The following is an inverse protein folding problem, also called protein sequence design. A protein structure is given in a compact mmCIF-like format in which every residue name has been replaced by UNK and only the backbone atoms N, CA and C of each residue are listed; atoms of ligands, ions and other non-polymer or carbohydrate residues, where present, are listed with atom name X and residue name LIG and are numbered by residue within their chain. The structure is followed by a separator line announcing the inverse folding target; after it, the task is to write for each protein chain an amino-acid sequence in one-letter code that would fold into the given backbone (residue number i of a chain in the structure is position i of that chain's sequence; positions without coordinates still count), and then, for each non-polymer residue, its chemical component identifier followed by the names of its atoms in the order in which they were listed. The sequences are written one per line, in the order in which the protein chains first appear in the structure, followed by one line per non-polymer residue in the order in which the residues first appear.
data_IF_043784155585
#
_entry.id   IF_043784155585
#
_cell.length_a   1.000
_cell.length_b   1.000
_cell.length_c   1.000
_cell.angle_alpha   90.00
_cell.angle_beta   90.00
_cell.angle_gamma   90.00
#
_symmetry.space_group_name_H-M   'P 1'
#
loop_
_entity.id
_entity.type
_entity.pdbx_description
1 polymer ?
#
# COMPACT_ATOMS: atom_id res chain seq x y z
N UNK A 1 20.37 15.11 -6.33
CA UNK A 1 20.76 16.55 -5.93
C UNK A 1 21.08 16.55 -4.33
N UNK A 2 19.63 16.00 -4.04
CA UNK A 2 19.62 16.13 -1.95
C UNK A 2 20.20 15.50 -1.37
N UNK A 3 20.69 13.86 -1.34
CA UNK A 3 21.70 13.11 -1.30
C UNK A 3 23.21 13.16 -1.98
N UNK A 4 23.50 14.04 -2.63
CA UNK A 4 24.73 13.98 -3.11
C UNK A 4 25.23 13.54 -4.27
N UNK A 5 24.30 12.66 -4.89
CA UNK A 5 24.53 11.56 -5.56
C UNK A 5 24.73 12.81 -7.23
N UNK A 6 25.34 11.87 -8.43
CA UNK A 6 24.94 12.37 -9.64
C UNK A 6 23.71 11.86 -10.20
N UNK A 7 22.55 12.83 -10.48
CA UNK A 7 21.57 12.23 -11.29
C UNK A 7 21.91 12.05 -12.43
N UNK A 8 23.00 12.24 -13.40
CA UNK A 8 23.04 11.73 -14.63
C UNK A 8 24.04 10.46 -15.13
N UNK A 9 24.03 9.87 -13.52
CA UNK A 9 24.91 8.27 -14.28
C UNK A 9 23.76 7.37 -14.60
N UNK A 10 24.64 6.46 -15.40
CA UNK A 10 23.79 5.74 -16.06
C UNK A 10 22.66 4.62 -15.71
N UNK A 11 23.03 4.52 -14.76
CA UNK A 11 21.91 3.64 -13.30
C UNK A 11 21.00 4.31 -12.91
N UNK A 12 20.97 5.75 -12.60
CA UNK A 12 20.32 6.65 -12.87
C UNK A 12 18.91 7.08 -13.73
N UNK A 13 19.10 6.98 -15.07
CA UNK A 13 18.51 8.16 -15.43
C UNK A 13 16.90 7.66 -16.12
N UNK A 14 16.98 6.48 -15.53
CA UNK A 14 15.65 5.88 -15.66
C UNK A 14 14.82 6.29 -14.10
N UNK A 15 15.77 5.97 -13.42
CA UNK A 15 15.21 6.02 -11.61
C UNK A 15 13.74 6.86 -11.48
N UNK A 16 13.32 8.37 -12.01
CA UNK A 16 12.38 8.88 -11.68
C UNK A 16 11.32 8.41 -12.36
N UNK A 17 11.20 7.45 -13.65
CA UNK A 17 10.25 6.76 -14.51
C UNK A 17 9.80 5.22 -13.71
N UNK A 18 10.64 4.84 -13.07
CA UNK A 18 11.28 3.69 -12.21
C UNK A 18 9.85 3.75 -10.74
N UNK A 19 10.40 4.83 -10.45
CA UNK A 19 9.59 5.78 -8.81
C UNK A 19 8.20 5.94 -8.94
N UNK A 20 7.89 6.43 -10.31
CA UNK A 20 6.67 7.05 -10.46
C UNK A 20 6.12 5.80 -10.97
N UNK A 21 6.11 5.09 -11.93
CA UNK A 21 5.57 3.01 -11.70
C UNK A 21 5.31 2.63 -10.27
N UNK A 22 6.37 2.77 -9.42
CA UNK A 22 6.53 1.72 -8.54
C UNK A 22 5.19 2.46 -7.38
N UNK A 23 4.98 3.74 -7.36
CA UNK A 23 4.28 4.72 -6.53
C UNK A 23 2.76 4.21 -6.94
N UNK A 24 2.79 4.59 -8.15
CA UNK A 24 1.28 4.24 -9.39
C UNK A 24 0.93 2.82 -8.45
N UNK A 25 1.17 1.66 -8.49
CA UNK A 25 1.36 0.09 -7.77
C UNK A 25 1.09 0.44 -6.33
N UNK A 26 1.80 1.13 -5.73
CA UNK A 26 1.88 0.41 -4.59
C UNK A 26 0.79 1.61 -3.65
N UNK A 27 0.03 2.94 -4.46
CA UNK A 27 -1.13 3.34 -3.66
C UNK A 27 -2.06 3.30 -4.27
N UNK A 28 -2.40 2.01 -5.59
CA UNK A 28 -3.32 1.51 -6.34
C UNK A 28 -4.51 2.05 -5.07
N UNK A 29 -4.54 1.07 -4.02
CA UNK A 29 -5.75 1.21 -3.48
C UNK A 29 -6.56 2.97 -2.71
N UNK A 30 -5.79 3.96 -3.26
CA UNK A 30 -6.78 5.26 -3.07
C UNK A 30 -7.71 5.17 -4.30
N UNK A 31 -7.80 4.54 -5.32
CA UNK A 31 -8.20 4.64 -6.23
C UNK A 31 -9.42 3.80 -6.56
N UNK A 32 -9.72 2.69 -5.47
CA UNK A 32 -10.31 1.59 -5.49
C UNK A 32 -11.50 2.33 -4.34
N UNK A 33 -12.65 2.02 -4.81
CA UNK A 33 -14.18 1.71 -3.80
C UNK A 33 -14.20 0.85 -2.90
N UNK A 34 -13.63 1.25 -1.63
CA UNK A 34 -13.96 0.20 -0.43
C UNK A 34 -15.62 -0.61 -0.52
N UNK A 35 -16.14 0.14 -0.85
CA UNK A 35 -17.37 -0.57 -0.78
C UNK A 35 -18.01 -1.69 -1.65
N UNK A 36 -17.27 -1.23 -3.18
CA UNK A 36 -17.17 -2.46 -4.48
C UNK A 36 -16.75 -3.79 -3.84
N UNK A 37 -15.97 -3.83 -2.33
CA UNK A 37 -15.01 -5.03 -1.75
C UNK A 37 -16.14 -5.84 -0.82
N UNK A 38 -16.85 -4.82 -0.32
CA UNK A 38 -17.73 -5.70 0.68
C UNK A 38 -19.23 -5.58 0.75
N UNK A 39 -19.15 -5.96 -1.60
CA UNK A 39 -20.70 -6.20 -2.03
C UNK A 39 -20.75 -7.93 -1.71
N UNK A 40 -19.78 -8.07 -1.62
CA UNK A 40 -19.35 -9.80 -2.13
C UNK A 40 -20.38 -10.45 -0.42
N UNK A 41 -21.04 -10.62 0.02
CA UNK A 41 -21.77 -11.25 1.50
C UNK A 41 -22.34 -12.68 1.53
N UNK A 42 -22.17 -13.36 2.02
CA UNK A 42 -23.18 -14.56 2.64
C UNK A 42 -23.94 -14.93 3.27
N UNK A 43 -25.63 -15.56 2.65
CA UNK A 43 -26.30 -15.63 3.46
C UNK A 43 -26.39 -16.96 4.67
N UNK A 44 -25.00 -16.46 5.70
CA UNK A 44 -25.05 -17.28 6.91
C UNK A 44 -24.87 -16.38 8.06
N UNK A 45 -25.43 -16.56 9.17
CA UNK A 45 -26.56 -16.33 9.96
C UNK A 45 -25.27 -16.85 11.31
N UNK A 46 -24.33 -15.61 12.18
CA UNK A 46 -23.60 -15.60 13.22
C UNK A 46 -23.94 -14.90 14.28
N UNK A 47 -24.12 -15.99 15.19
CA UNK A 47 -24.61 -15.01 16.48
C UNK A 47 -23.29 -15.33 17.47
N UNK A 48 -22.27 -15.26 17.34
CA UNK A 48 -20.87 -15.40 18.01
C UNK A 48 -19.87 -14.09 17.17
N UNK A 49 -18.79 -13.98 17.58
CA UNK A 49 -17.97 -12.84 17.51
C UNK A 49 -17.10 -13.43 16.26
N UNK A 50 -16.44 -12.78 15.59
CA UNK A 50 -15.93 -12.98 14.70
C UNK A 50 -14.82 -12.64 14.38
N UNK A 51 -13.72 -13.14 14.57
CA UNK A 51 -12.00 -12.39 14.70
C UNK A 51 -10.93 -12.96 13.64
N UNK A 52 -10.80 -12.08 12.78
CA UNK A 52 -9.76 -12.09 12.11
C UNK A 52 -8.60 -11.72 12.60
N UNK A 53 -7.64 -12.25 13.03
CA UNK A 53 -5.92 -12.24 13.41
C UNK A 53 -5.17 -12.22 12.81
N UNK A 54 -3.59 -11.23 13.06
CA UNK A 54 -2.80 -11.18 11.99
C UNK A 54 -2.70 -11.19 10.55
N UNK A 55 -3.28 -10.53 10.15
CA UNK A 55 -3.72 -9.48 9.37
C UNK A 55 -2.66 -8.98 9.05
N UNK A 56 -1.39 -9.27 8.05
CA UNK A 56 -0.15 -8.56 7.90
C UNK A 56 -0.91 -7.19 6.72
N UNK A 57 -0.18 -6.21 7.11
CA UNK A 57 -0.35 -4.71 5.92
C UNK A 57 1.01 -4.10 5.68
N UNK A 58 1.02 -3.39 4.50
CA UNK A 58 1.99 -2.93 4.79
C UNK A 58 1.14 -1.54 4.20
N UNK A 59 2.03 0.13 4.57
CA UNK A 59 1.42 1.01 4.23
C UNK A 59 2.74 2.51 4.25
N UNK A 60 2.20 3.80 3.92
CA UNK A 60 3.34 4.44 3.54
C UNK A 60 3.25 5.66 4.57
N UNK A 61 4.31 6.16 5.20
CA UNK A 61 4.19 7.11 6.04
C UNK A 61 3.24 8.72 5.09
N UNK A 62 2.82 9.66 4.47
CA UNK A 62 2.31 9.97 4.21
C UNK A 62 3.20 11.81 4.49
N UNK A 63 3.97 11.76 5.35
CA UNK A 63 5.41 12.82 5.64
C UNK A 63 6.54 12.79 5.04
N UNK A 64 7.21 11.90 4.93
CA UNK A 64 8.26 11.28 4.48
C UNK A 64 8.09 10.25 2.71
N UNK A 65 7.31 9.10 3.15
CA UNK A 65 7.06 8.01 1.61
C UNK A 65 7.95 7.20 2.49
N UNK A 66 8.09 7.16 3.50
CA UNK A 66 8.54 5.57 4.20
C UNK A 66 7.80 4.49 4.44
N UNK A 67 8.01 3.17 4.12
CA UNK A 67 7.09 2.26 4.30
C UNK A 67 7.13 2.01 5.88
N UNK A 68 6.13 1.27 6.49
CA UNK A 68 6.00 0.65 7.33
C UNK A 68 5.01 -0.68 7.56
N UNK A 69 4.89 -1.53 8.17
CA UNK A 69 4.44 -2.63 8.22
C UNK A 69 3.89 -2.76 9.68
N UNK A 70 3.36 -4.05 9.61
CA UNK A 70 2.23 -4.27 10.76
C UNK A 70 1.17 -5.45 10.91
N UNK A 71 0.59 -5.55 11.84
CA UNK A 71 -0.73 -6.62 11.76
C UNK A 71 -1.70 -5.82 12.79
N UNK A 72 -2.76 -6.08 11.66
CA UNK A 72 -3.88 -5.53 12.56
C UNK A 72 -5.19 -7.05 12.95
N UNK A 73 -5.62 -6.76 13.77
CA UNK A 73 -6.77 -7.97 14.34
C UNK A 73 -8.60 -6.76 14.36
N UNK A 74 -9.19 -8.00 13.31
CA UNK A 74 -10.56 -7.56 13.47
C UNK A 74 -11.58 -8.39 13.42
#
# INVERSE_FOLDING_TARGET
LAVGEDPDREGLQETPQRVARMYAEMFAGLRLDPSAVLRKTFTEKYDEMVLVKNIGFESMCEHHLLPFFGKAHI
#
